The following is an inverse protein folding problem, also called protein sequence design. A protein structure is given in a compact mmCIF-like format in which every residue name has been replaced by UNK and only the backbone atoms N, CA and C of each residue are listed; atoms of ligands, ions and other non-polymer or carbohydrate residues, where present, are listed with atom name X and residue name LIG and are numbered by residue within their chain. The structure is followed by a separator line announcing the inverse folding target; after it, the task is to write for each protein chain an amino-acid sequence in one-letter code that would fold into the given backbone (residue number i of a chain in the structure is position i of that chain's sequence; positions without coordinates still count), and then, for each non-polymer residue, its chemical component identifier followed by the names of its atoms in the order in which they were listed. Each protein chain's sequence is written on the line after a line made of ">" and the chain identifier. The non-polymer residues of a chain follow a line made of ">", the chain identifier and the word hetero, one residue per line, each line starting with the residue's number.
data_IF_357053226377
#
_entry.id   IF_357053226377
#
_cell.length_a   1.000
_cell.length_b   1.000
_cell.length_c   1.000
_cell.angle_alpha   90.00
_cell.angle_beta   90.00
_cell.angle_gamma   90.00
#
_symmetry.space_group_name_H-M   'P 1'
#
loop_
_entity.id
_entity.type
_entity.pdbx_description
1 polymer ?
#
# COMPACT_ATOMS: atom_id res chain seq x y z
N UNK A 1 -7.65 13.98 2.31
CA UNK A 1 -8.09 15.14 1.30
C UNK A 1 -9.57 15.49 0.94
N UNK A 2 -10.22 15.75 1.92
CA UNK A 2 -12.04 15.67 1.55
C UNK A 2 -12.08 17.26 1.08
N UNK A 3 -11.25 18.03 1.07
CA UNK A 3 -11.88 19.72 1.06
C UNK A 3 -11.25 20.03 -0.63
N UNK A 4 -11.21 19.19 -1.53
CA UNK A 4 -11.42 19.58 -3.09
C UNK A 4 -10.16 20.63 -3.23
N UNK A 5 -8.95 20.55 -2.21
CA UNK A 5 -7.76 21.64 -2.58
C UNK A 5 -6.59 21.22 -3.60
N UNK A 6 -6.90 20.25 -4.46
CA UNK A 6 -5.87 20.07 -5.20
C UNK A 6 -5.61 18.73 -5.63
N UNK A 7 -4.54 18.25 -6.37
CA UNK A 7 -4.14 17.22 -6.80
C UNK A 7 -2.49 16.53 -5.71
N UNK A 8 -2.84 15.22 -5.66
CA UNK A 8 -2.02 14.44 -4.34
C UNK A 8 -1.33 13.65 -5.11
N UNK A 9 -0.42 13.26 -4.87
CA UNK A 9 0.44 11.45 -5.46
C UNK A 9 0.38 10.75 -4.49
N UNK A 10 -0.67 9.65 -4.15
CA UNK A 10 -1.05 9.02 -3.20
C UNK A 10 -0.32 7.40 -4.14
N UNK A 11 -0.20 6.43 -3.10
CA UNK A 11 -0.19 5.18 -3.25
C UNK A 11 -1.64 4.55 -4.07
N UNK A 12 -1.45 3.71 -5.01
CA UNK A 12 -2.67 3.51 -5.28
C UNK A 12 -3.60 2.45 -4.07
N UNK A 13 -3.63 1.68 -3.35
CA UNK A 13 -3.55 0.83 -2.17
C UNK A 13 -4.31 1.83 -1.66
N UNK A 14 -4.09 3.28 -1.31
CA UNK A 14 -4.44 4.39 -0.50
C UNK A 14 -5.92 4.63 -1.21
N UNK A 15 -5.91 5.15 -1.70
CA UNK A 15 -7.04 5.71 -3.16
C UNK A 15 -7.72 5.27 -3.62
N UNK A 16 -7.78 3.71 -3.67
CA UNK A 16 -8.49 2.74 -4.33
C UNK A 16 -10.10 2.20 -3.99
N UNK A 17 -10.16 2.67 -2.40
CA UNK A 17 -11.80 2.75 -2.05
C UNK A 17 -12.19 4.27 -2.42
N UNK A 18 -11.57 5.42 -2.08
CA UNK A 18 -12.10 6.64 -2.11
C UNK A 18 -12.32 6.79 -4.26
N UNK A 19 -11.70 5.98 -5.01
CA UNK A 19 -11.63 6.14 -6.32
C UNK A 19 -13.15 5.30 -6.90
N UNK A 20 -13.72 4.08 -5.87
CA UNK A 20 -14.30 3.22 -6.08
C UNK A 20 -15.30 3.97 -5.65
N UNK A 21 -15.48 4.76 -4.50
CA UNK A 21 -16.52 5.83 -4.16
C UNK A 21 -17.29 6.98 -4.96
N UNK A 22 -16.24 7.23 -5.41
CA UNK A 22 -16.51 8.09 -7.00
C UNK A 22 -15.86 9.82 -6.16
N UNK A 23 -15.04 9.51 -5.00
CA UNK A 23 -14.57 10.65 -4.14
C UNK A 23 -13.50 11.03 -4.65
N UNK A 24 -12.70 10.50 -5.64
CA UNK A 24 -11.31 11.31 -6.23
C UNK A 24 -11.62 10.87 -7.69
N UNK A 25 -10.80 11.35 -8.50
CA UNK A 25 -10.09 10.57 -9.79
C UNK A 25 -8.92 10.22 -9.94
N UNK A 26 -7.93 9.30 -11.08
CA UNK A 26 -6.91 9.30 -11.19
C UNK A 26 -6.57 10.51 -12.33
N UNK A 27 -5.57 11.10 -12.30
CA UNK A 27 -5.01 12.27 -13.11
C UNK A 27 -3.80 11.26 -14.19
N UNK A 28 -4.19 10.83 -15.11
CA UNK A 28 -2.81 10.33 -15.96
C UNK A 28 -2.00 11.05 -16.29
N UNK A 29 -0.57 10.62 -15.70
CA UNK A 29 0.38 11.85 -15.84
C UNK A 29 1.30 10.97 -16.56
N UNK A 30 1.69 11.60 -17.74
CA UNK A 30 2.98 10.99 -19.13
C UNK A 30 4.51 11.23 -18.21
N UNK A 31 5.08 10.34 -16.93
CA UNK A 31 5.87 10.41 -16.39
C UNK A 31 6.33 9.66 -15.42
N UNK A 32 7.42 9.01 -15.63
CA UNK A 32 7.51 8.16 -14.56
C UNK A 32 7.44 7.86 -13.08
N UNK A 33 6.91 7.21 -12.61
CA UNK A 33 6.60 7.00 -11.21
C UNK A 33 6.93 6.13 -10.57
N UNK A 34 8.30 6.35 -10.44
CA UNK A 34 8.84 4.67 -9.68
C UNK A 34 8.85 5.25 -7.86
N UNK A 35 8.53 4.67 -6.82
CA UNK A 35 8.17 3.95 -5.86
C UNK A 35 8.07 2.83 -5.27
N UNK A 36 9.43 2.41 -4.30
CA UNK A 36 9.65 1.49 -3.79
C UNK A 36 9.36 1.33 -2.06
N UNK A 37 8.12 0.38 -1.84
CA UNK A 37 8.62 0.16 -0.15
C UNK A 37 9.58 -0.73 0.46
N UNK A 38 10.11 -0.47 1.47
CA UNK A 38 11.39 -1.23 1.63
C UNK A 38 11.06 -1.71 3.05
N UNK A 39 11.42 -2.99 3.82
CA UNK A 39 11.06 -3.60 4.90
C UNK A 39 13.24 -3.27 5.59
N UNK A 40 13.30 -2.61 6.70
CA UNK A 40 14.40 -1.98 6.87
C UNK A 40 14.36 -2.98 8.93
N UNK A 41 15.22 -3.63 9.02
CA UNK A 41 15.57 -4.42 10.34
C UNK A 41 16.83 -4.66 10.69
N UNK A 42 16.79 -4.42 12.14
CA UNK A 42 18.27 -4.70 12.85
C UNK A 42 18.75 -5.81 12.88
N UNK A 43 19.94 -6.35 12.17
CA UNK A 43 20.46 -7.46 11.76
C UNK A 43 20.13 -8.06 13.11
N UNK A 44 20.87 -7.76 14.15
CA UNK A 44 21.28 -8.72 15.70
C UNK A 44 19.96 -8.24 16.77
N UNK A 45 18.96 -7.73 16.50
CA UNK A 45 17.53 -7.25 17.64
C UNK A 45 16.86 -7.99 17.66
N UNK A 46 16.84 -8.90 16.59
CA UNK A 46 15.16 -9.80 16.27
C UNK A 46 15.40 -10.77 15.76
N UNK A 47 16.02 -11.97 16.10
CA UNK A 47 16.04 -13.22 15.70
C UNK A 47 14.92 -14.31 15.84
N UNK A 48 13.89 -13.85 16.42
CA UNK A 48 12.78 -14.31 16.53
C UNK A 48 11.94 -15.04 15.50
N UNK A 49 11.69 -16.63 15.72
CA UNK A 49 10.41 -16.96 14.65
C UNK A 49 9.59 -16.08 14.22
N UNK A 50 9.00 -15.51 15.02
CA UNK A 50 7.26 -14.57 14.57
C UNK A 50 7.84 -13.46 13.47
N UNK A 51 9.01 -12.57 13.74
CA UNK A 51 9.70 -11.81 12.98
C UNK A 51 9.97 -12.49 11.62
N UNK A 52 10.80 -13.67 11.37
CA UNK A 52 10.84 -14.29 10.52
C UNK A 52 9.99 -14.74 9.39
N UNK A 53 8.73 -15.24 10.43
CA UNK A 53 7.08 -15.66 9.54
C UNK A 53 6.87 -14.33 8.53
N UNK A 54 7.02 -13.30 9.84
CA UNK A 54 6.78 -12.20 9.13
C UNK A 54 7.46 -11.05 8.39
N UNK A 55 8.68 -11.13 7.91
CA UNK A 55 9.99 -10.92 6.56
C UNK A 55 9.25 -11.48 5.75
N UNK A 56 9.35 -12.98 6.09
CA UNK A 56 9.04 -13.86 4.79
C UNK A 56 7.35 -13.52 4.10
N UNK A 57 6.27 -13.36 4.89
CA UNK A 57 4.82 -12.40 4.83
C UNK A 57 4.86 -11.16 3.93
N UNK A 58 5.84 -10.08 4.88
CA UNK A 58 5.89 -9.12 3.62
C UNK A 58 6.97 -9.03 3.14
N UNK A 59 7.88 -9.83 2.54
CA UNK A 59 8.43 -10.28 1.39
C UNK A 59 8.17 -10.59 0.20
N UNK A 60 6.91 -11.57 0.71
CA UNK A 60 6.18 -11.96 -0.46
C UNK A 60 5.01 -11.73 -0.88
N UNK A 61 4.15 -10.20 -0.30
CA UNK A 61 3.65 -9.53 -0.16
C UNK A 61 3.31 -8.81 -2.07
N UNK A 62 2.25 -8.84 -2.65
CA UNK A 62 2.48 -8.11 -4.01
C UNK A 62 1.09 -7.38 -4.30
N UNK A 63 0.78 -6.59 -4.78
CA UNK A 63 -0.13 -5.57 -5.36
C UNK A 63 -1.31 -6.11 -6.00
N UNK A 64 -0.69 -6.95 -6.61
CA UNK A 64 -1.65 -7.73 -7.61
C UNK A 64 -2.34 -8.22 -6.86
N UNK A 65 -2.19 -9.46 -6.06
CA UNK A 65 -2.98 -10.11 -5.32
C UNK A 65 -3.53 -9.46 -4.44
N UNK A 66 -3.55 -8.49 -3.55
CA UNK A 66 -4.43 -7.82 -2.87
C UNK A 66 -5.55 -7.06 -3.56
N UNK A 67 -5.48 -6.87 -5.05
CA UNK A 67 -6.53 -5.92 -6.09
C UNK A 67 -7.24 -7.42 -6.04
N UNK A 68 -6.45 -8.59 -6.71
CA UNK A 68 -7.35 -9.60 -6.79
C UNK A 68 -8.26 -10.33 -5.70
N UNK A 69 -7.85 -10.23 -4.60
CA UNK A 69 -8.75 -10.42 -3.17
C UNK A 69 -9.14 -9.35 -2.44
N UNK A 70 -10.10 -8.55 -2.65
CA UNK A 70 -10.32 -7.43 -1.89
C UNK A 70 -10.70 -8.03 0.00
N UNK A 71 -11.10 -9.23 0.30
CA UNK A 71 -11.56 -10.27 1.43
C UNK A 71 -9.94 -10.26 2.13
N UNK A 72 -9.31 -10.11 1.47
CA UNK A 72 -7.32 -10.02 2.64
C UNK A 72 -6.90 -8.96 2.92
N UNK A 73 -7.54 -7.75 2.78
CA UNK A 73 -6.92 -6.58 2.82
C UNK A 73 -7.40 -6.13 4.43
N UNK A 74 -6.06 -6.00 5.33
CA UNK A 74 -6.04 -5.11 6.40
C UNK A 74 -6.89 -3.82 6.41
N UNK A 75 -8.24 -4.02 6.14
CA UNK A 75 -8.82 -2.85 6.57
C UNK A 75 -8.66 -1.98 7.78
N UNK A 76 -8.08 -0.90 7.51
CA UNK A 76 -7.62 0.28 8.73
C UNK A 76 -9.12 0.73 9.06
N UNK A 77 -9.64 0.31 9.88
CA UNK A 77 -10.87 0.98 10.83
C UNK A 77 -10.51 2.31 10.89
N UNK A 78 -11.05 3.25 10.20
CA UNK A 78 -10.66 4.69 10.79
C UNK A 78 -11.73 5.05 12.07
#
# INVERSE_FOLDING_TARGET
>A
MSAGLGLACLSELSVETAIKAGKVSKLELSLPQDRGMQLVLHRDKYLNPLLSAFKTFALAWRLDDQLANPASRLDCNE
#
